data_IF_816606921623
#
_entry.id   IF_816606921623
#
_cell.length_a   1.000
_cell.length_b   1.000
_cell.length_c   1.000
_cell.angle_alpha   90.00
_cell.angle_beta   90.00
_cell.angle_gamma   90.00
#
_symmetry.space_group_name_H-M   'P 1'
#
loop_
_entity.id
_entity.type
_entity.pdbx_description
1 polymer ?
#
# COMPACT_ATOMS: atom_id res chain seq x y z
N UNK A 1 -15.62 -18.46 8.76
CA UNK A 1 -14.74 -18.11 8.24
C UNK A 1 -13.54 -17.71 8.86
N UNK A 2 -13.01 -16.25 10.40
CA UNK A 2 -12.08 -16.59 10.54
C UNK A 2 -11.75 -18.07 11.77
N UNK A 3 -12.55 -18.28 12.57
CA UNK A 3 -12.70 -19.60 13.20
C UNK A 3 -12.08 -20.94 11.91
N UNK A 4 -12.56 -21.30 10.81
CA UNK A 4 -12.32 -22.10 10.36
C UNK A 4 -10.65 -21.73 9.22
N UNK A 5 -10.59 -20.71 9.09
CA UNK A 5 -9.07 -20.23 8.48
C UNK A 5 -8.08 -20.27 9.68
N UNK A 6 -8.33 -20.30 11.00
CA UNK A 6 -7.58 -20.63 12.01
C UNK A 6 -6.29 -19.25 12.12
N UNK A 7 -5.92 -18.57 13.39
CA UNK A 7 -5.18 -17.72 12.97
C UNK A 7 -3.89 -17.85 12.82
N UNK A 8 -3.37 -18.70 12.75
CA UNK A 8 -2.10 -19.32 12.40
C UNK A 8 -1.92 -19.01 10.72
N UNK A 9 -2.75 -19.62 10.40
CA UNK A 9 -2.74 -19.70 8.55
C UNK A 9 -3.02 -18.13 8.11
N UNK A 10 -3.90 -17.16 8.67
CA UNK A 10 -3.91 -15.95 8.54
C UNK A 10 -2.57 -15.06 8.61
N UNK A 11 -1.98 -15.62 9.97
CA UNK A 11 -0.94 -14.58 10.07
C UNK A 11 0.22 -15.19 8.91
N UNK A 12 0.46 -16.48 8.75
CA UNK A 12 1.45 -16.41 7.81
C UNK A 12 0.88 -16.18 6.18
N UNK A 13 -0.40 -16.26 5.84
CA UNK A 13 -1.07 -15.33 4.82
C UNK A 13 -0.47 -13.88 4.78
N UNK A 14 -0.65 -13.50 5.81
CA UNK A 14 -0.35 -11.77 5.98
C UNK A 14 0.86 -11.48 5.64
N UNK A 15 1.77 -12.40 6.04
CA UNK A 15 3.29 -11.90 6.25
C UNK A 15 4.20 -12.48 4.72
N UNK A 16 3.52 -12.97 4.67
CA UNK A 16 3.68 -13.43 2.81
C UNK A 16 3.28 -12.61 1.80
N UNK A 17 1.93 -11.64 2.03
CA UNK A 17 1.64 -11.05 1.36
C UNK A 17 1.97 -9.97 1.33
N UNK A 18 2.52 -9.16 2.83
CA UNK A 18 2.75 -8.36 3.10
C UNK A 18 4.36 -7.92 2.37
N UNK A 19 5.02 -9.05 2.43
CA UNK A 19 6.47 -9.30 2.31
C UNK A 19 6.30 -9.48 0.12
N UNK A 20 5.16 -10.01 -0.37
CA UNK A 20 5.12 -9.89 -1.49
C UNK A 20 4.68 -8.43 -2.20
N UNK A 21 3.93 -7.71 -1.34
CA UNK A 21 4.12 -6.19 -1.95
C UNK A 21 5.51 -5.43 -1.23
N UNK A 22 6.26 -5.86 -0.37
CA UNK A 22 7.20 -4.51 0.07
C UNK A 22 8.22 -5.31 -1.46
N UNK A 23 8.55 -6.39 -1.93
CA UNK A 23 9.70 -6.65 -2.84
C UNK A 23 9.18 -6.34 -4.40
N UNK A 24 7.54 -6.22 -4.18
CA UNK A 24 7.46 -4.95 -5.21
C UNK A 24 7.55 -4.06 -5.65
N UNK A 25 7.60 -3.32 -4.36
CA UNK A 25 7.45 -1.48 -4.23
C UNK A 25 9.04 -1.54 -4.06
N UNK A 26 9.48 -2.62 -3.36
CA UNK A 26 11.42 -2.49 -4.02
C UNK A 26 11.83 -2.27 -5.08
N UNK A 27 11.44 -3.08 -6.05
CA UNK A 27 11.56 -3.60 -7.23
C UNK A 27 10.99 -2.19 -8.47
N UNK A 28 9.60 -2.41 -8.28
CA UNK A 28 8.47 -1.37 -9.25
C UNK A 28 8.78 -0.17 -8.64
N UNK A 29 8.85 0.49 -7.51
CA UNK A 29 8.44 2.01 -7.28
C UNK A 29 9.78 2.47 -6.47
N UNK A 30 10.87 1.91 -6.45
CA UNK A 30 11.99 2.73 -5.62
C UNK A 30 12.79 3.70 -6.57
N UNK A 31 12.37 3.54 -7.76
CA UNK A 31 12.73 4.51 -8.67
C UNK A 31 11.85 5.80 -8.66
N UNK A 32 11.14 6.10 -8.05
CA UNK A 32 9.98 7.03 -8.05
C UNK A 32 10.16 7.76 -6.63
N UNK A 33 11.30 7.19 -5.66
CA UNK A 33 11.39 7.90 -4.26
C UNK A 33 10.63 7.50 -3.45
N UNK A 34 9.83 6.10 -3.55
CA UNK A 34 9.10 5.69 -2.11
C UNK A 34 10.01 4.88 -1.56
N UNK A 35 9.71 4.98 -0.46
CA UNK A 35 10.16 4.03 0.38
C UNK A 35 9.29 2.98 1.34
N UNK A 36 9.68 2.10 2.28
CA UNK A 36 8.63 1.25 3.60
C UNK A 36 9.21 1.74 4.50
N UNK A 37 8.06 2.35 5.71
CA UNK A 37 8.56 2.82 6.85
C UNK A 37 8.20 2.20 7.86
N UNK A 38 7.59 0.69 7.11
CA UNK A 38 8.23 -0.63 8.17
C UNK A 38 8.90 -1.21 8.44
N UNK A 39 9.22 -1.84 10.04
CA UNK A 39 10.57 -2.92 9.79
C UNK A 39 10.73 -3.96 8.96
N UNK A 40 11.84 -4.53 8.33
CA UNK A 40 11.31 -5.49 7.72
C UNK A 40 11.50 -6.84 8.24
N UNK A 41 11.46 -7.06 9.86
CA UNK A 41 11.79 -8.62 10.08
C UNK A 41 10.35 -8.67 11.12
N UNK A 42 9.52 -10.27 10.22
CA UNK A 42 8.35 -10.38 10.35
C UNK A 42 8.01 -10.61 11.67
N UNK A 43 8.46 -10.30 13.01
CA UNK A 43 8.21 -10.49 14.20
C UNK A 43 8.02 -9.07 14.67
N UNK A 44 8.43 -7.74 14.05
CA UNK A 44 8.59 -6.85 14.63
C UNK A 44 7.30 -5.56 13.26
N UNK A 45 6.73 -6.59 12.72
CA UNK A 45 5.58 -5.99 11.85
C UNK A 45 4.33 -6.67 11.90
N UNK A 46 3.39 -5.67 11.60
CA UNK A 46 1.21 -6.00 11.58
C UNK A 46 1.33 -6.84 10.11
N UNK A 47 0.14 -6.76 9.37
CA UNK A 47 -0.16 -6.88 8.47
C UNK A 47 -0.28 -6.00 7.24
N UNK A 48 0.61 -4.82 7.72
CA UNK A 48 0.36 -3.31 6.47
C UNK A 48 1.73 -2.93 6.24
N UNK A 49 1.65 -2.06 5.31
CA UNK A 49 2.68 -1.19 4.52
C UNK A 49 2.11 0.27 4.74
N UNK A 50 3.39 0.93 5.35
CA UNK A 50 3.67 2.56 5.73
C UNK A 50 4.63 2.65 4.55
N UNK A 51 3.83 3.03 3.07
CA UNK A 51 4.72 3.25 1.64
C UNK A 51 4.80 4.75 1.80
N UNK A 52 5.77 5.28 1.91
CA UNK A 52 6.69 6.84 2.17
C UNK A 52 6.76 7.66 1.19
N UNK A 53 6.50 8.73 0.41
CA UNK A 53 6.26 9.75 -0.77
C UNK A 53 6.21 11.13 -0.29
N UNK A 54 6.48 11.96 -1.06
CA UNK A 54 6.88 13.29 -0.38
C UNK A 54 5.18 14.07 -1.06
N UNK A 55 4.71 13.20 -2.45
CA UNK A 55 3.59 13.60 -2.88
C UNK A 55 2.23 12.58 -2.63
N UNK A 56 2.63 11.76 -1.21
CA UNK A 56 1.51 11.02 -1.07
C UNK A 56 0.07 11.31 -0.76
N UNK A 57 0.16 12.47 -0.32
CA UNK A 57 -1.47 13.15 -0.34
C UNK A 57 -2.12 13.13 -1.75
N UNK A 58 -1.50 13.29 -2.89
CA UNK A 58 -1.45 13.21 -4.24
C UNK A 58 -1.68 11.82 -5.00
N UNK A 59 -1.06 11.15 -4.42
CA UNK A 59 -0.96 9.62 -5.09
C UNK A 59 -1.90 9.04 -4.17
N UNK A 60 -2.28 8.95 -2.94
CA UNK A 60 -3.80 8.92 -2.34
C UNK A 60 -4.74 9.08 -2.82
N UNK A 61 -4.98 10.31 -3.65
CA UNK A 61 -6.07 10.76 -4.18
C UNK A 61 -6.35 10.17 -5.25
N UNK A 62 -5.36 10.38 -6.16
CA UNK A 62 -5.32 9.33 -7.37
C UNK A 62 -5.60 8.11 -7.48
N UNK A 63 -5.49 7.10 -6.18
CA UNK A 63 -5.38 5.89 -6.05
C UNK A 63 -7.23 5.56 -6.09
N UNK A 64 -7.95 6.91 -4.99
CA UNK A 64 -9.18 6.54 -4.53
C UNK A 64 -10.15 6.67 -5.81
N UNK A 65 -9.74 7.52 -7.02
CA UNK A 65 -10.15 7.58 -8.49
C UNK A 65 -10.10 6.27 -9.22
N UNK A 66 -8.65 5.63 -9.04
CA UNK A 66 -8.70 4.59 -9.62
C UNK A 66 -9.24 2.88 -8.62
N UNK A 67 -9.93 3.44 -7.51
CA UNK A 67 -11.04 2.63 -7.37
C UNK A 67 -10.16 1.59 -6.40
N UNK A 68 -9.19 2.39 -5.57
CA UNK A 68 -8.48 1.86 -4.66
C UNK A 68 -8.54 2.56 -3.45
N UNK A 69 -8.89 2.10 -2.00
CA UNK A 69 -9.00 3.30 -1.00
C UNK A 69 -8.00 2.68 0.36
N UNK A 70 -7.18 3.52 0.00
CA UNK A 70 -5.73 3.20 1.05
C UNK A 70 -6.01 4.70 2.19
N UNK A 71 -5.45 4.54 3.41
CA UNK A 71 -5.55 5.51 4.32
C UNK A 71 -4.10 6.77 4.75
N UNK A 72 -4.56 7.35 3.80
CA UNK A 72 -3.06 8.73 4.23
C UNK A 72 -2.84 8.58 5.49
N UNK A 73 -1.62 8.95 5.88
CA UNK A 73 -0.87 9.40 7.25
C UNK A 73 -0.25 10.56 7.09
N UNK A 74 -0.24 11.48 7.56
CA UNK A 74 0.65 12.41 7.83
C UNK A 74 2.22 11.85 8.75
N UNK A 75 3.24 12.70 7.94
CA UNK A 75 3.41 13.59 7.12
C UNK A 75 3.08 13.31 5.67
N UNK A 76 3.82 12.17 5.18
CA UNK A 76 3.86 11.57 4.08
C UNK A 76 3.51 10.26 3.78
N UNK A 77 2.70 9.21 4.24
CA UNK A 77 2.49 7.63 4.38
C UNK A 77 1.08 7.32 3.63
N UNK A 78 1.17 6.43 2.95
CA UNK A 78 -0.30 5.97 2.04
C UNK A 78 0.37 4.42 2.92
N UNK A 79 -1.13 4.05 3.99
CA UNK A 79 -1.04 2.91 4.53
C UNK A 79 -1.94 1.54 3.37
N UNK A 80 -1.18 0.73 3.26
CA UNK A 80 -1.55 -0.44 2.06
C UNK A 80 -1.46 -1.55 3.31
N UNK A 81 -3.02 -1.97 3.83
CA UNK A 81 -3.45 -3.37 4.57
C UNK A 81 -4.30 -4.00 4.24
N UNK A 82 -3.37 -5.03 3.52
CA UNK A 82 -4.12 -6.30 2.55
C UNK A 82 -4.50 -7.55 3.67
N UNK A 83 -5.89 -7.71 3.57
CA UNK A 83 -6.02 -8.65 4.99
C UNK A 83 -6.17 -9.64 3.88
N UNK A 84 -5.35 -10.64 4.75
CA UNK A 84 -5.18 -12.10 4.00
C UNK A 84 -6.64 -13.20 3.77
N UNK A 85 -7.47 -12.52 4.38
CA UNK A 85 -8.72 -13.25 4.32
C UNK A 85 -9.18 -13.22 2.79
N UNK A 86 -9.39 -12.02 2.14
CA UNK A 86 -9.82 -11.60 1.05
C UNK A 86 -9.08 -11.00 0.10
N UNK A 87 -7.73 -11.18 -0.01
CA UNK A 87 -7.06 -9.98 -0.55
C UNK A 87 -6.15 -11.06 -1.23
N UNK A 88 -6.26 -11.29 -2.65
CA UNK A 88 -4.67 -11.69 -3.07
C UNK A 88 -4.27 -11.04 -3.65
N UNK A 89 -2.73 -12.37 -4.16
CA UNK A 89 -1.63 -11.83 -4.61
C UNK A 89 -1.71 -11.18 -5.92
N UNK A 90 -2.67 -11.58 -6.82
CA UNK A 90 -3.10 -11.11 -8.02
C UNK A 90 -3.61 -9.16 -7.35
N UNK A 91 -4.36 -8.82 -6.73
CA UNK A 91 -4.50 -7.92 -6.05
C UNK A 91 -3.79 -7.00 -6.00
N UNK A 92 -2.91 -7.73 -4.42
CA UNK A 92 -1.86 -6.86 -3.98
C UNK A 92 -0.60 -6.46 -5.27
N UNK A 93 -0.72 -7.29 -6.73
CA UNK A 93 0.70 -6.68 -7.51
C UNK A 93 -0.40 -5.73 -8.23
N UNK A 94 -1.76 -5.43 -8.58
CA UNK A 94 -2.47 -4.77 -9.48
C UNK A 94 -2.35 -3.33 -8.68
N UNK A 95 -2.45 -3.14 -7.43
CA UNK A 95 -2.38 -2.08 -6.69
C UNK A 95 -0.86 -1.70 -7.27
N UNK A 96 -0.16 -2.08 -6.83
CA UNK A 96 1.57 -1.55 -6.67
C UNK A 96 2.10 -1.32 -8.35
N UNK A 97 1.16 -2.42 -9.58
CA UNK A 97 1.20 -1.25 -11.01
C UNK A 97 0.39 -0.02 -10.92
N UNK A 98 -0.77 0.16 -10.90
CA UNK A 98 -1.44 1.21 -10.12
C UNK A 98 -0.74 2.20 -9.97
N UNK A 99 -0.20 2.11 -8.73
CA UNK A 99 0.92 3.08 -8.04
C UNK A 99 1.62 3.69 -9.27
N UNK A 100 2.41 2.10 -9.68
CA UNK A 100 3.44 2.57 -10.95
C UNK A 100 2.81 3.10 -11.97
N UNK A 101 1.80 3.19 -12.37
CA UNK A 101 0.59 3.65 -13.54
C UNK A 101 0.38 5.24 -13.53
N UNK A 102 0.16 5.75 -11.69
CA UNK A 102 0.37 7.03 -11.50
C UNK A 102 1.30 7.65 -11.32
N UNK A 103 2.54 7.20 -11.41
CA UNK A 103 3.93 8.18 -11.38
C UNK A 103 4.59 7.92 -12.79
N UNK A 104 4.17 7.44 -13.76
CA UNK A 104 4.63 6.98 -14.96
C UNK A 104 3.62 7.73 -15.52
N UNK A 105 2.77 8.02 -15.82
CA UNK A 105 1.79 9.07 -16.62
C UNK A 105 1.66 10.04 -15.33
N UNK A 106 2.36 10.61 -14.20
CA UNK A 106 2.39 11.69 -13.63
C UNK A 106 0.72 12.13 -13.27
N UNK A 107 -0.43 11.29 -12.58
CA UNK A 107 -1.48 11.19 -12.19
C UNK A 107 -2.20 11.97 -11.45
N UNK A 108 -1.05 11.97 -10.51
CA UNK A 108 -0.82 12.32 -8.92
C UNK A 108 -1.12 14.41 -9.41
N UNK A 109 -0.32 14.30 -10.27
CA UNK A 109 0.00 15.98 -10.69
C UNK A 109 -1.35 16.90 -10.59
N UNK A 110 -2.54 16.46 -10.87
CA UNK A 110 -3.78 16.58 -11.35
C UNK A 110 -4.23 16.80 -9.96
N UNK A 111 -4.08 16.47 -9.17
CA UNK A 111 -4.58 16.98 -7.40
C UNK A 111 -3.68 17.95 -6.57
N UNK A 112 -4.42 18.69 -5.68
CA UNK A 112 -3.54 19.80 -5.00
C UNK A 112 -2.98 19.01 -3.88
N UNK A 113 -1.57 19.29 -3.42
CA UNK A 113 -0.77 18.99 -2.64
C UNK A 113 -2.13 19.83 -0.98
N UNK A 114 -3.02 19.73 -0.92
CA UNK A 114 -3.86 20.22 0.19
C UNK A 114 -4.61 18.82 0.60
N UNK A 115 -5.15 18.43 1.75
CA UNK A 115 -6.16 17.67 2.17
C UNK A 115 -7.63 18.81 2.41
N UNK A 116 -8.77 18.54 1.08
CA UNK A 116 -9.99 18.80 1.74
C UNK A 116 -10.19 18.34 2.61
N UNK A 117 -11.00 19.41 3.51
CA UNK A 117 -11.19 18.59 4.98
C UNK A 117 -12.63 17.61 4.34
N UNK A 118 -12.77 16.33 4.76
CA UNK A 118 -13.06 15.70 5.26
C UNK A 118 -12.54 14.26 5.12
N UNK A 119 -12.46 13.94 6.76
CA UNK A 119 -12.31 12.42 7.33
C UNK A 119 -13.07 11.26 7.01
#
# INVERSE_FOLDING_TARGET
MYNEAGIENLREKSLRLTDYMMYLIDNELSRYGFTIGNPREDKRRGGHIALEHEDAVRINAALKDMGVIPDYRRPNVIRLAPVPLYVSYHDAWVVIHKIKDIMDNKVYEKYENKRGLIA
#
